data_IF_266263842097
#
_entry.id   IF_266263842097
#
_cell.length_a   1.000
_cell.length_b   1.000
_cell.length_c   1.000
_cell.angle_alpha   90.00
_cell.angle_beta   90.00
_cell.angle_gamma   90.00
#
_symmetry.space_group_name_H-M   'P 1'
#
loop_
_entity.id
_entity.type
_entity.pdbx_description
1 polymer ?
#
# COMPACT_ATOMS: atom_id res chain seq x y z
N UNK A 1 6.18 -31.21 48.13
CA UNK A 1 4.99 -30.25 48.65
C UNK A 1 4.89 -29.28 47.99
N UNK A 2 3.44 -28.90 47.46
CA UNK A 2 2.84 -28.05 46.74
C UNK A 2 2.64 -27.44 47.91
N UNK A 3 2.44 -25.69 47.96
CA UNK A 3 1.29 -25.43 46.60
C UNK A 3 1.80 -23.87 46.40
N UNK A 4 1.00 -23.37 44.76
CA UNK A 4 0.03 -22.94 44.46
C UNK A 4 -0.53 -21.86 44.61
N UNK A 5 -0.39 -20.63 44.36
CA UNK A 5 -1.28 -19.41 44.69
C UNK A 5 -1.44 -18.42 43.15
N UNK A 6 -2.22 -18.09 42.22
CA UNK A 6 -4.16 -18.46 42.68
C UNK A 6 -3.91 -16.95 42.18
N UNK A 7 -4.91 -16.48 41.25
CA UNK A 7 -5.56 -15.64 41.14
C UNK A 7 -5.80 -15.58 39.68
N UNK A 8 -7.65 -16.17 39.96
CA UNK A 8 -8.54 -15.71 38.94
C UNK A 8 -8.84 -14.61 39.11
N UNK A 9 -9.29 -13.88 37.65
CA UNK A 9 -10.07 -12.83 37.83
C UNK A 9 -11.08 -12.52 36.34
N UNK A 10 -12.29 -13.14 36.26
CA UNK A 10 -12.81 -12.43 35.03
C UNK A 10 -13.47 -11.63 35.64
N UNK A 11 -13.50 -10.35 35.05
CA UNK A 11 -14.59 -9.38 34.65
C UNK A 11 -15.36 -9.17 33.22
N UNK A 12 -17.10 -9.35 33.30
CA UNK A 12 -17.51 -9.17 32.48
C UNK A 12 -17.67 -7.96 32.10
N UNK A 13 -17.91 -7.24 30.59
CA UNK A 13 -18.90 -5.91 30.88
C UNK A 13 -19.48 -6.68 29.48
N UNK A 14 -21.09 -6.94 29.89
CA UNK A 14 -22.08 -7.04 28.56
C UNK A 14 -22.34 -5.05 28.30
N UNK A 15 -22.35 -4.95 27.39
CA UNK A 15 -23.43 -3.56 26.75
C UNK A 15 -23.96 -4.16 26.04
N UNK A 16 -25.31 -4.71 26.81
CA UNK A 16 -26.40 -4.95 25.57
C UNK A 16 -27.20 -3.48 25.36
N UNK A 17 -27.55 -2.85 24.68
CA UNK A 17 -28.69 -1.86 23.65
C UNK A 17 -28.98 -2.22 22.99
N UNK A 18 -30.30 -2.97 23.65
CA UNK A 18 -31.17 -3.09 22.94
C UNK A 18 -32.04 -1.48 22.23
N UNK A 19 -32.12 -1.30 20.89
CA UNK A 19 -32.64 0.08 20.57
C UNK A 19 -33.75 -0.13 19.04
N UNK A 20 -34.72 -0.60 18.96
CA UNK A 20 -35.58 -1.12 17.87
C UNK A 20 -36.11 0.39 17.26
N UNK A 21 -36.14 0.18 15.73
CA UNK A 21 -36.25 1.11 14.83
C UNK A 21 -36.58 0.81 13.40
N UNK A 22 -38.32 0.52 13.16
CA UNK A 22 -38.27 -0.21 11.66
C UNK A 22 -38.03 1.37 11.35
N UNK A 23 -37.24 0.76 9.76
CA UNK A 23 -37.37 2.43 8.80
C UNK A 23 -36.72 1.36 7.85
N UNK A 24 -37.37 1.31 6.46
CA UNK A 24 -36.94 0.61 5.45
C UNK A 24 -35.85 2.08 4.66
N UNK A 25 -34.77 1.76 4.13
CA UNK A 25 -34.32 2.51 3.45
C UNK A 25 -33.88 1.59 1.99
N UNK A 26 -34.18 1.54 1.24
CA UNK A 26 -34.14 1.24 -0.14
C UNK A 26 -32.46 0.94 0.10
N UNK A 27 -31.82 0.01 -0.92
CA UNK A 27 -30.22 -0.01 -1.32
C UNK A 27 -30.72 0.70 -2.86
N UNK A 28 -30.79 1.40 -3.19
CA UNK A 28 -30.16 2.59 -4.36
C UNK A 28 -29.39 2.22 -4.28
N UNK A 29 -28.75 1.84 -5.71
CA UNK A 29 -27.17 1.37 -6.36
C UNK A 29 -26.32 2.89 -6.11
N UNK A 30 -25.06 2.53 -5.39
CA UNK A 30 -24.09 3.24 -5.32
C UNK A 30 -23.65 2.98 -7.18
N UNK A 31 -24.73 4.39 -7.51
CA UNK A 31 -24.26 4.95 -9.47
C UNK A 31 -23.00 5.43 -9.27
N UNK A 32 -21.65 4.65 -9.52
CA UNK A 32 -20.73 5.48 -10.24
C UNK A 32 -20.89 6.72 -10.82
N UNK A 33 -20.68 7.89 -9.76
CA UNK A 33 -21.02 8.82 -10.51
C UNK A 33 -19.65 9.44 -11.10
N UNK A 34 -20.10 9.07 -12.18
CA UNK A 34 -18.94 9.76 -13.61
C UNK A 34 -19.47 10.84 -13.62
N UNK A 35 -19.60 11.90 -12.65
CA UNK A 35 -20.26 13.13 -12.70
C UNK A 35 -18.89 14.23 -13.66
N UNK A 36 -19.36 14.53 -14.96
CA UNK A 36 -18.82 15.96 -15.59
C UNK A 36 -19.49 16.81 -14.96
N UNK A 37 -18.62 17.39 -14.62
CA UNK A 37 -18.10 18.94 -13.83
C UNK A 37 -19.79 19.48 -13.67
N UNK A 38 -20.40 19.98 -12.47
CA UNK A 38 -21.72 21.26 -13.05
C UNK A 38 -21.25 22.07 -14.05
N UNK A 39 -21.95 22.37 -15.31
CA UNK A 39 -22.19 23.53 -16.16
C UNK A 39 -21.58 24.76 -15.19
N UNK A 40 -22.40 25.31 -14.16
CA UNK A 40 -22.17 25.88 -13.22
C UNK A 40 -20.71 26.32 -12.70
N UNK A 41 -20.03 25.18 -12.35
CA UNK A 41 -19.14 25.33 -11.43
C UNK A 41 -17.50 26.13 -11.72
N UNK A 42 -17.27 26.92 -10.57
CA UNK A 42 -16.36 28.34 -10.81
C UNK A 42 -15.39 27.94 -11.05
N UNK A 43 -14.31 28.10 -11.70
CA UNK A 43 -13.20 28.20 -11.79
C UNK A 43 -12.05 27.70 -10.35
N UNK A 44 -12.55 28.35 -9.82
CA UNK A 44 -12.20 28.06 -7.84
C UNK A 44 -12.75 26.89 -7.63
N UNK A 45 -13.77 26.79 -8.00
CA UNK A 45 -14.37 25.47 -7.12
C UNK A 45 -14.07 23.93 -7.57
N UNK A 46 -13.94 23.99 -8.42
CA UNK A 46 -13.06 22.71 -9.63
C UNK A 46 -11.82 23.23 -9.40
N UNK A 47 -10.82 23.93 -8.84
CA UNK A 47 -9.74 24.24 -8.24
C UNK A 47 -9.79 23.42 -7.32
N UNK A 48 -10.55 23.90 -6.31
CA UNK A 48 -10.44 23.49 -4.93
C UNK A 48 -10.68 21.84 -5.02
N UNK A 49 -11.97 21.48 -5.85
CA UNK A 49 -12.31 19.70 -5.59
C UNK A 49 -10.98 18.98 -6.06
N UNK A 50 -10.35 19.42 -7.06
CA UNK A 50 -9.09 18.48 -7.84
C UNK A 50 -8.18 18.60 -6.81
N UNK A 51 -7.85 19.50 -6.10
CA UNK A 51 -6.51 19.99 -5.14
C UNK A 51 -7.17 19.02 -3.86
N UNK A 52 -8.25 18.81 -3.59
CA UNK A 52 -8.93 17.65 -1.95
C UNK A 52 -8.55 16.51 -2.90
N UNK A 53 -9.05 15.70 -3.85
CA UNK A 53 -9.04 14.69 -4.57
C UNK A 53 -7.86 14.25 -4.77
N UNK A 54 -6.74 15.20 -5.02
CA UNK A 54 -4.76 14.67 -4.96
C UNK A 54 -4.92 14.35 -3.87
N UNK A 55 -5.21 15.51 -2.51
CA UNK A 55 -4.92 15.03 -1.09
C UNK A 55 -5.26 13.55 -1.06
N UNK A 56 -7.02 13.28 -1.11
CA UNK A 56 -7.18 12.01 -0.49
C UNK A 56 -6.55 11.13 -0.98
N UNK A 57 -5.93 11.06 -2.57
CA UNK A 57 -5.32 10.05 -2.98
C UNK A 57 -3.95 9.97 -2.76
N UNK A 58 -3.20 10.86 -2.46
CA UNK A 58 -1.78 11.18 -1.57
C UNK A 58 -1.88 10.12 -0.47
N UNK A 59 -2.94 10.38 0.32
CA UNK A 59 -2.71 9.85 1.72
C UNK A 59 -3.22 8.37 1.77
N UNK A 60 -4.18 7.99 0.62
CA UNK A 60 -4.55 6.55 0.42
C UNK A 60 -3.25 6.01 0.24
N UNK A 61 -2.19 6.40 -0.31
CA UNK A 61 -0.91 6.30 -1.29
C UNK A 61 -0.04 5.81 -0.82
N UNK A 62 -0.17 6.75 0.55
CA UNK A 62 0.96 6.79 1.97
C UNK A 62 0.90 5.66 2.76
N UNK A 63 -0.57 5.44 2.77
CA UNK A 63 -1.17 4.17 3.87
C UNK A 63 -1.00 2.96 3.04
N UNK A 64 -0.79 2.99 2.20
CA UNK A 64 -0.65 1.58 1.54
C UNK A 64 0.57 1.60 1.24
N UNK A 65 1.70 2.36 1.02
CA UNK A 65 3.33 1.99 0.85
C UNK A 65 3.32 1.45 2.39
N UNK A 66 3.13 2.52 3.23
CA UNK A 66 3.49 1.83 4.25
C UNK A 66 3.14 1.10 5.55
N UNK A 67 2.01 0.63 5.07
CA UNK A 67 1.13 -1.35 5.72
C UNK A 67 1.89 -2.15 4.10
N UNK A 68 2.79 -1.57 2.87
CA UNK A 68 3.55 -2.69 2.14
C UNK A 68 5.03 -2.99 2.92
N UNK A 69 5.68 -1.55 3.21
CA UNK A 69 7.29 -1.53 3.83
C UNK A 69 7.44 -2.17 5.52
N UNK A 70 7.09 -3.70 5.11
CA UNK A 70 7.26 -5.00 6.15
C UNK A 70 8.53 -4.63 5.95
N UNK A 71 9.86 -4.18 6.80
CA UNK A 71 11.28 -4.43 6.98
C UNK A 71 11.56 -5.74 6.75
N UNK A 72 12.50 -6.08 5.62
CA UNK A 72 13.79 -7.66 5.36
C UNK A 72 14.60 -6.80 4.64
N UNK A 73 15.54 -6.68 5.67
CA UNK A 73 17.16 -6.57 4.69
C UNK A 73 17.46 -8.38 4.19
N UNK A 74 17.87 -8.18 3.03
CA UNK A 74 18.38 -9.33 2.24
C UNK A 74 19.74 -9.61 3.08
N UNK A 75 20.20 -9.39 3.62
CA UNK A 75 21.63 -9.30 3.88
C UNK A 75 22.57 -10.09 4.18
N UNK A 76 21.83 -11.70 4.45
CA UNK A 76 22.10 -13.09 4.08
C UNK A 76 21.27 -14.07 4.11
N UNK A 77 20.16 -13.59 2.98
CA UNK A 77 19.43 -15.06 2.92
C UNK A 77 19.40 -15.62 1.53
N UNK A 78 20.79 -17.14 2.10
CA UNK A 78 20.96 -18.23 1.07
C UNK A 78 19.84 -19.18 1.13
N UNK A 79 18.41 -18.98 1.95
CA UNK A 79 17.62 -19.94 1.95
C UNK A 79 16.53 -19.65 0.95
N UNK A 80 16.27 -20.12 0.49
CA UNK A 80 15.60 -20.70 -1.03
C UNK A 80 13.95 -20.22 -0.99
N UNK A 81 13.46 -21.01 0.43
CA UNK A 81 12.30 -20.77 0.76
C UNK A 81 11.72 -18.94 1.70
N UNK A 82 12.99 -18.57 2.21
CA UNK A 82 12.76 -17.40 2.86
C UNK A 82 12.88 -16.51 1.62
N UNK A 83 13.69 -16.70 0.52
CA UNK A 83 13.79 -15.49 -0.84
C UNK A 83 12.30 -15.73 -1.35
N UNK A 84 11.87 -17.04 -1.55
CA UNK A 84 10.17 -17.05 -1.83
C UNK A 84 9.51 -16.29 -1.67
N UNK A 85 9.29 -16.73 0.18
CA UNK A 85 8.40 -16.24 0.94
C UNK A 85 8.33 -14.01 0.81
N UNK A 86 9.57 -14.17 0.75
CA UNK A 86 10.00 -12.44 0.60
C UNK A 86 9.62 -12.08 -0.47
N UNK A 87 9.51 -12.63 -1.86
CA UNK A 87 9.05 -12.32 -2.73
C UNK A 87 7.50 -12.56 -2.77
N UNK A 88 6.85 -13.19 -2.69
CA UNK A 88 5.08 -13.44 -2.36
C UNK A 88 5.02 -12.00 -1.33
N UNK A 89 5.79 -11.52 -0.66
CA UNK A 89 5.43 -10.78 0.66
C UNK A 89 5.31 -8.81 -0.88
N UNK A 90 6.43 -9.10 -1.36
CA UNK A 90 7.05 -8.10 -2.25
C UNK A 90 5.85 -8.13 -3.42
N UNK A 91 4.93 -9.30 -3.91
CA UNK A 91 3.83 -9.11 -4.72
C UNK A 91 2.55 -8.94 -4.32
N UNK A 92 2.40 -9.08 -3.37
CA UNK A 92 1.51 -8.56 -2.32
C UNK A 92 1.02 -7.02 -2.00
N UNK A 93 2.39 -6.16 -1.20
CA UNK A 93 2.86 -4.73 -1.38
C UNK A 93 2.37 -4.24 -2.91
N UNK A 94 2.94 -4.63 -3.86
CA UNK A 94 2.79 -4.28 -5.10
C UNK A 94 1.09 -4.05 -5.58
N UNK A 95 0.42 -5.47 -4.91
CA UNK A 95 -0.85 -5.54 -5.28
C UNK A 95 -1.79 -4.60 -4.82
N UNK A 96 -1.30 -4.37 -3.37
CA UNK A 96 -2.23 -3.20 -2.56
C UNK A 96 -1.94 -1.74 -2.96
N UNK A 97 -0.80 -1.32 -3.24
CA UNK A 97 -0.49 -0.01 -3.50
C UNK A 97 -0.82 -0.39 -5.27
N UNK A 98 -1.23 -1.32 -6.08
CA UNK A 98 -1.86 -1.20 -7.10
C UNK A 98 -3.50 -0.92 -7.16
N UNK A 99 -3.98 -1.09 -5.54
CA UNK A 99 -5.32 -1.01 -5.26
C UNK A 99 -5.81 0.73 -5.25
N UNK A 100 -4.49 1.18 -4.77
CA UNK A 100 -4.95 2.43 -4.74
C UNK A 100 -5.51 3.39 -6.24
N UNK A 101 -6.57 3.70 -6.27
CA UNK A 101 -7.23 4.45 -7.02
C UNK A 101 -6.45 5.81 -6.94
N UNK A 102 -6.11 6.30 -8.61
CA UNK A 102 -5.47 7.42 -8.56
C UNK A 102 -5.90 8.55 -9.93
N UNK A 103 -7.06 8.84 -9.97
CA UNK A 103 -7.51 9.85 -10.81
C UNK A 103 -6.58 10.98 -11.45
N UNK A 104 -5.53 11.25 -10.45
CA UNK A 104 -4.32 12.59 -11.07
C UNK A 104 -3.30 11.59 -11.52
N UNK A 105 -3.31 11.58 -12.69
CA UNK A 105 -2.27 11.26 -14.07
C UNK A 105 -1.04 10.94 -13.47
N UNK A 106 -0.78 11.84 -12.89
CA UNK A 106 1.03 12.06 -12.52
C UNK A 106 1.46 10.80 -11.13
N UNK A 107 0.16 11.12 -9.86
CA UNK A 107 0.20 10.29 -9.36
C UNK A 107 0.02 8.50 -9.64
N UNK A 108 -1.07 8.84 -10.51
CA UNK A 108 -0.58 6.75 -10.99
C UNK A 108 0.58 6.85 -11.35
N UNK A 109 0.77 7.38 -12.68
CA UNK A 109 2.38 7.41 -12.64
C UNK A 109 3.63 6.74 -11.54
N UNK A 110 3.20 7.64 -10.58
CA UNK A 110 4.17 7.24 -9.82
C UNK A 110 3.89 6.16 -9.15
N UNK A 111 2.56 5.63 -8.51
CA UNK A 111 2.33 4.89 -8.00
C UNK A 111 2.24 2.88 -9.09
N UNK A 112 2.57 3.23 -10.26
CA UNK A 112 2.62 2.49 -10.95
C UNK A 112 4.10 1.89 -11.12
N UNK A 113 4.82 2.84 -11.27
CA UNK A 113 6.49 2.94 -11.10
C UNK A 113 6.95 2.29 -10.11
N UNK A 114 6.44 2.44 -8.87
CA UNK A 114 6.39 1.47 -7.44
C UNK A 114 6.26 0.26 -7.75
N UNK A 115 4.94 0.26 -8.19
CA UNK A 115 4.35 -1.51 -8.56
C UNK A 115 5.32 -2.13 -9.32
N UNK A 116 6.02 -1.63 -10.38
CA UNK A 116 6.58 -2.42 -10.70
C UNK A 116 8.36 -2.42 -10.19
N UNK A 117 8.68 -1.56 -9.51
CA UNK A 117 10.33 -2.13 -8.84
C UNK A 117 9.28 -2.77 -8.33
N UNK A 118 8.31 -2.81 -7.09
CA UNK A 118 8.23 -4.07 -5.69
C UNK A 118 8.15 -5.22 -7.14
N UNK A 119 7.46 -5.65 -7.60
CA UNK A 119 7.45 -6.68 -8.64
C UNK A 119 8.65 -6.87 -9.61
N UNK A 120 9.45 -6.22 -9.73
CA UNK A 120 10.84 -6.32 -10.03
C UNK A 120 11.67 -7.00 -8.98
N UNK A 121 11.66 -6.49 -7.77
CA UNK A 121 12.08 -6.99 -6.73
C UNK A 121 11.85 -8.26 -6.56
N UNK A 122 10.54 -8.24 -6.77
CA UNK A 122 9.71 -9.86 -6.25
C UNK A 122 10.72 -10.86 -6.88
N UNK A 123 10.66 -10.76 -8.10
CA UNK A 123 11.08 -11.16 -9.71
C UNK A 123 12.39 -11.98 -9.48
N UNK A 124 13.56 -10.84 -9.29
CA UNK A 124 15.40 -10.72 -8.62
C UNK A 124 15.24 -11.98 -7.45
N UNK A 125 13.90 -11.99 -6.52
CA UNK A 125 14.34 -13.10 -5.26
C UNK A 125 14.10 -14.16 -5.88
N UNK A 126 12.79 -14.90 -6.74
CA UNK A 126 12.76 -15.52 -6.98
C UNK A 126 13.98 -16.31 -8.07
N UNK A 127 14.64 -15.50 -8.84
CA UNK A 127 15.75 -15.88 -9.74
C UNK A 127 16.63 -16.25 -8.57
N UNK A 128 17.35 -15.44 -7.74
CA UNK A 128 18.00 -15.84 -7.08
C UNK A 128 17.91 -17.32 -6.33
N UNK A 129 16.75 -17.27 -5.96
CA UNK A 129 16.32 -18.42 -5.21
C UNK A 129 16.22 -19.81 -6.13
N UNK A 130 16.18 -19.86 -7.48
CA UNK A 130 16.50 -20.97 -8.13
C UNK A 130 17.75 -20.98 -9.00
N UNK A 131 18.65 -19.57 -8.64
CA UNK A 131 20.12 -19.92 -9.38
C UNK A 131 20.85 -21.30 -8.98
N UNK A 132 21.61 -21.67 -10.09
CA UNK A 132 22.20 -22.86 -9.07
C UNK A 132 23.61 -22.44 -8.97
N UNK A 133 24.23 -21.39 -9.61
CA UNK A 133 25.65 -20.86 -9.75
C UNK A 133 25.73 -19.52 -8.78
N UNK A 134 26.83 -19.73 -7.93
CA UNK A 134 26.82 -18.06 -6.70
C UNK A 134 26.81 -17.09 -7.28
N UNK A 135 28.17 -17.42 -8.95
CA UNK A 135 27.65 -16.49 -9.59
C UNK A 135 26.81 -15.70 -10.14
N UNK A 136 25.19 -16.46 -10.74
CA UNK A 136 24.26 -16.08 -10.63
C UNK A 136 23.08 -15.48 -9.72
N UNK A 137 23.61 -16.33 -8.71
CA UNK A 137 22.49 -15.86 -7.43
C UNK A 137 23.27 -14.56 -7.08
N UNK A 138 24.91 -13.87 -6.91
CA UNK A 138 25.20 -12.67 -6.90
C UNK A 138 24.40 -11.62 -7.71
N UNK A 139 24.48 -11.83 -9.23
CA UNK A 139 23.81 -11.32 -10.11
C UNK A 139 22.17 -10.80 -9.16
N UNK A 140 21.89 -11.50 -9.36
CA UNK A 140 20.27 -11.47 -9.21
C UNK A 140 20.20 -10.84 -7.67
N UNK A 141 21.27 -10.66 -7.03
CA UNK A 141 20.89 -10.08 -5.25
C UNK A 141 21.39 -8.49 -5.64
N UNK A 142 21.97 -8.44 -6.57
CA UNK A 142 22.46 -6.92 -7.22
C UNK A 142 21.27 -6.00 -8.01
N UNK A 143 20.96 -7.17 -9.18
CA UNK A 143 19.79 -6.96 -9.31
C UNK A 143 18.68 -5.98 -8.40
N UNK A 144 18.29 -6.86 -7.40
CA UNK A 144 17.08 -6.66 -6.54
C UNK A 144 17.99 -5.59 -5.84
N UNK A 145 19.08 -5.54 -5.54
CA UNK A 145 19.20 -3.93 -4.66
C UNK A 145 19.67 -2.50 -5.63
N UNK A 146 19.33 -2.98 -6.62
CA UNK A 146 19.42 -1.21 -7.60
C UNK A 146 18.11 -1.38 -7.53
N UNK A 147 17.25 -2.27 -7.72
CA UNK A 147 15.73 -1.83 -7.66
C UNK A 147 15.15 -1.36 -6.33
N UNK A 148 15.72 -1.78 -5.36
CA UNK A 148 15.37 -1.48 -3.57
C UNK A 148 15.99 0.16 -3.60
N UNK A 149 17.32 0.38 -4.36
CA UNK A 149 17.44 1.65 -4.31
C UNK A 149 16.39 2.61 -5.25
N UNK A 150 15.91 2.47 -6.08
CA UNK A 150 15.23 3.28 -7.20
C UNK A 150 13.85 3.19 -6.27
N UNK A 151 12.89 2.23 -5.32
CA UNK A 151 12.19 2.15 -4.80
C UNK A 151 11.93 3.34 -3.88
N UNK A 152 13.38 3.84 -3.39
CA UNK A 152 13.66 5.10 -2.21
C UNK A 152 12.98 6.31 -3.18
N UNK A 153 13.62 6.50 -4.44
CA UNK A 153 13.33 7.76 -4.84
C UNK A 153 12.47 7.75 -5.72
N UNK A 154 11.26 6.50 -5.85
CA UNK A 154 10.07 6.82 -5.83
C UNK A 154 9.50 7.34 -5.13
N UNK A 155 9.78 6.74 -3.74
CA UNK A 155 9.05 7.54 -2.86
C UNK A 155 8.90 8.21 -2.30
N UNK A 156 10.60 8.95 -2.75
CA UNK A 156 10.84 10.69 -2.61
C UNK A 156 10.01 11.68 -3.21
N UNK A 157 9.71 10.99 -4.84
CA UNK A 157 9.16 11.97 -5.57
C UNK A 157 7.25 11.89 -5.26
N UNK A 158 6.43 10.44 -5.01
CA UNK A 158 5.38 10.89 -4.21
C UNK A 158 5.42 11.81 -2.99
N UNK A 159 6.41 11.61 -1.85
CA UNK A 159 6.24 12.32 -1.10
C UNK A 159 6.20 13.81 -1.58
N UNK A 160 7.58 14.44 -2.39
CA UNK A 160 7.08 15.51 -3.26
C UNK A 160 6.40 16.45 -3.72
N UNK A 161 5.34 15.21 -4.59
CA UNK A 161 4.16 16.00 -5.62
C UNK A 161 3.28 15.69 -4.46
N UNK A 162 3.11 14.86 -3.55
CA UNK A 162 2.17 15.08 -2.15
C UNK A 162 1.87 16.55 -1.26
N UNK A 163 3.51 16.35 -0.84
CA UNK A 163 3.49 17.65 0.00
C UNK A 163 3.90 18.96 -1.01
N UNK A 164 3.93 18.95 -2.11
CA UNK A 164 3.61 20.56 -3.16
C UNK A 164 2.20 20.47 -3.06
N UNK A 165 2.05 21.90 -2.49
CA UNK A 165 0.71 22.55 -2.34
C UNK A 165 0.53 22.90 -3.53
N UNK A 166 -0.89 22.88 -4.31
CA UNK A 166 -1.66 23.27 -5.79
C UNK A 166 -1.88 24.31 -5.72
N UNK A 167 -0.61 24.92 -6.32
CA UNK A 167 0.18 26.40 -6.27
C UNK A 167 0.47 26.34 -7.64
N UNK A 168 0.03 26.51 -8.78
CA UNK A 168 -0.22 27.89 -9.60
C UNK A 168 -1.35 27.57 -10.73
#
# INVERSE_FOLDING_TARGET
>A
MSPVVGRLLPLMFLIACSGAGAGARTVDGAETDDSEPPADESAYDRKLRLAKDKRLQCDALATAIEGAQGAQAIININDSQALNKLAAKLESSADSVAAVEATVPQLGSLRDSYVELERGKATALKDTAVAKSAATQKGKLREYQQLDSQVGDVIDDINAFCGAATGD
#
